data_IF_187814200411
#
_entry.id   IF_187814200411
#
_cell.length_a   1.000
_cell.length_b   1.000
_cell.length_c   1.000
_cell.angle_alpha   90.00
_cell.angle_beta   90.00
_cell.angle_gamma   90.00
#
_symmetry.space_group_name_H-M   'P 1'
#
loop_
_entity.id
_entity.type
_entity.pdbx_description
1 polymer ?
#
# COMPACT_ATOMS: atom_id res chain seq x y z
N UNK A 1 7.94 8.95 -16.94
CA UNK A 1 7.60 8.38 -16.18
C UNK A 1 7.97 7.94 -15.26
N UNK A 2 6.99 7.76 -14.29
CA UNK A 2 7.63 7.55 -12.72
C UNK A 2 7.54 5.97 -12.43
N UNK A 3 8.24 5.42 -11.99
CA UNK A 3 8.32 4.04 -11.77
C UNK A 3 7.76 3.72 -10.13
N UNK A 4 6.27 2.77 -10.20
CA UNK A 4 5.97 2.49 -8.63
C UNK A 4 6.62 1.07 -8.46
N UNK A 5 6.45 1.07 -7.11
CA UNK A 5 6.77 -0.59 -6.32
C UNK A 5 5.89 -0.44 -5.89
N UNK A 6 4.98 -1.75 -5.88
CA UNK A 6 3.69 -2.73 -5.10
C UNK A 6 4.32 -3.34 -4.06
N UNK A 7 4.25 -2.82 -2.15
CA UNK A 7 4.52 -3.96 -1.55
C UNK A 7 2.71 -5.04 -0.98
N UNK A 8 2.58 -5.76 -1.13
CA UNK A 8 1.97 -6.74 -0.79
C UNK A 8 1.94 -8.02 0.43
N UNK A 9 0.95 -8.59 0.86
CA UNK A 9 1.30 -9.78 1.69
C UNK A 9 0.12 -11.22 1.83
N UNK A 10 -0.98 -10.26 0.18
CA UNK A 10 -2.39 -11.44 0.30
C UNK A 10 -2.48 -11.58 -0.77
N UNK A 11 -3.91 -11.75 -1.39
CA UNK A 11 -4.67 -11.79 -2.44
C UNK A 11 -4.09 -10.58 -3.61
N UNK A 12 -3.37 -9.06 -3.52
CA UNK A 12 -3.37 -8.16 -4.42
C UNK A 12 -4.40 -7.71 -5.47
N UNK A 13 -5.32 -8.07 -4.89
CA UNK A 13 -6.75 -7.21 -5.60
C UNK A 13 -6.69 -5.59 -6.00
N UNK A 14 -6.33 -5.23 -5.09
CA UNK A 14 -5.68 -3.72 -4.81
C UNK A 14 -4.31 -3.63 -5.91
N UNK A 15 -3.36 -4.94 -5.72
CA UNK A 15 -2.46 -4.27 -6.44
C UNK A 15 -2.59 -4.53 -8.05
N UNK A 16 -3.23 -5.33 -8.21
CA UNK A 16 -3.77 -6.05 -9.44
C UNK A 16 -4.60 -4.34 -10.32
N UNK A 17 -5.42 -3.91 -9.47
CA UNK A 17 -6.38 -2.82 -9.86
C UNK A 17 -5.50 -1.57 -10.32
N UNK A 18 -4.85 -1.23 -8.86
CA UNK A 18 -3.17 0.10 -9.49
C UNK A 18 -2.43 -0.41 -10.71
N UNK A 19 -2.29 -1.76 -11.34
CA UNK A 19 -1.58 -2.26 -12.49
C UNK A 19 -2.41 -1.81 -13.50
N UNK A 20 -3.58 -2.08 -13.42
CA UNK A 20 -4.80 -2.24 -14.30
C UNK A 20 -4.57 -0.52 -14.69
N UNK A 21 -4.73 0.19 -13.48
CA UNK A 21 -5.27 1.42 -13.91
C UNK A 21 -4.08 2.33 -14.50
N UNK A 22 -2.65 2.09 -14.26
CA UNK A 22 -1.19 2.56 -14.85
C UNK A 22 -1.09 2.11 -16.57
N UNK A 23 -1.84 0.76 -16.80
CA UNK A 23 -1.25 -0.23 -17.85
C UNK A 23 -0.91 0.84 -19.25
N UNK A 24 -2.46 1.96 -19.19
CA UNK A 24 -2.73 2.87 -20.19
C UNK A 24 -2.36 4.59 -19.90
N UNK A 25 -1.24 4.54 -18.60
CA UNK A 25 -0.74 6.08 -18.12
C UNK A 25 0.57 6.23 -18.75
N UNK A 26 0.79 7.65 -19.20
CA UNK A 26 2.30 8.12 -19.46
C UNK A 26 2.60 9.23 -18.21
N UNK A 27 1.84 9.09 -16.86
CA UNK A 27 2.34 9.45 -15.25
C UNK A 27 3.56 8.74 -15.14
N UNK A 28 2.73 7.14 -14.63
CA UNK A 28 4.00 6.39 -14.11
C UNK A 28 3.57 5.05 -14.75
N UNK A 29 4.09 4.08 -14.54
CA UNK A 29 3.87 2.45 -14.25
C UNK A 29 4.48 1.93 -13.01
N UNK A 30 3.58 0.91 -13.11
CA UNK A 30 4.30 -0.20 -12.32
C UNK A 30 5.31 -0.86 -12.52
N UNK A 31 6.00 -1.21 -11.92
CA UNK A 31 7.62 -1.58 -12.39
C UNK A 31 7.91 -2.72 -11.77
N UNK A 32 7.67 -2.82 -9.98
CA UNK A 32 8.11 -4.05 -9.48
C UNK A 32 6.85 -4.30 -8.61
N UNK A 33 7.06 -5.56 -8.18
CA UNK A 33 5.72 -5.85 -6.81
C UNK A 33 6.67 -7.00 -5.96
N UNK A 34 6.31 -7.02 -4.76
CA UNK A 34 7.23 -7.44 -3.89
C UNK A 34 6.46 -7.79 -2.79
N UNK A 35 6.72 -8.80 -2.18
CA UNK A 35 5.84 -9.57 -1.13
C UNK A 35 7.24 -10.27 -0.37
N UNK A 36 6.56 -10.09 0.88
CA UNK A 36 6.92 -10.93 2.00
C UNK A 36 6.61 -12.41 2.09
N UNK A 37 5.90 -12.80 1.56
CA UNK A 37 5.28 -14.13 1.50
C UNK A 37 5.52 -14.90 -0.58
N UNK A 38 6.30 -16.07 -0.20
CA UNK A 38 6.47 -16.57 -1.28
C UNK A 38 5.74 -16.97 -2.33
N UNK A 39 4.46 -17.43 -1.59
CA UNK A 39 2.69 -17.84 -2.49
C UNK A 39 2.11 -16.89 -2.16
N UNK A 40 2.66 -16.05 -2.15
CA UNK A 40 1.04 -14.93 -1.72
C UNK A 40 0.75 -14.59 -3.51
N UNK A 41 -0.49 -14.42 -3.72
CA UNK A 41 -1.11 -14.58 -5.10
C UNK A 41 -0.99 -13.33 -5.71
N UNK A 42 -0.80 -11.97 -5.43
CA UNK A 42 -0.27 -11.20 -5.83
C UNK A 42 1.14 -10.94 -6.28
N UNK A 43 2.20 -11.93 -6.14
CA UNK A 43 3.42 -12.23 -7.32
C UNK A 43 2.81 -12.61 -8.47
N UNK A 44 1.95 -14.01 -8.58
CA UNK A 44 1.31 -14.73 -9.95
C UNK A 44 0.58 -13.37 -10.38
N UNK A 45 -0.36 -12.85 -9.99
CA UNK A 45 -1.09 -11.88 -10.61
C UNK A 45 -0.24 -10.78 -11.41
N UNK A 46 1.02 -9.85 -10.57
CA UNK A 46 1.71 -9.49 -10.91
C UNK A 46 2.43 -9.95 -12.28
N UNK A 47 2.90 -10.91 -12.23
CA UNK A 47 3.36 -11.95 -13.53
C UNK A 47 2.69 -11.80 -14.51
N UNK A 48 1.88 -12.37 -14.48
CA UNK A 48 0.48 -12.48 -15.61
C UNK A 48 0.22 -10.80 -16.14
N UNK A 49 0.36 -9.66 -15.82
CA UNK A 49 0.46 -8.60 -15.83
C UNK A 49 1.50 -7.85 -16.56
N UNK A 50 2.78 -8.90 -17.16
CA UNK A 50 4.09 -8.69 -17.67
C UNK A 50 4.94 -8.13 -16.42
N UNK A 51 4.83 -7.41 -14.87
CA UNK A 51 5.08 -6.83 -14.01
C UNK A 51 6.14 -7.56 -13.19
N UNK A 52 7.29 -7.40 -13.12
CA UNK A 52 8.34 -8.19 -12.39
C UNK A 52 8.06 -7.86 -10.98
N UNK A 53 8.60 -9.55 -10.25
CA UNK A 53 8.30 -10.00 -9.16
C UNK A 53 9.44 -10.15 -8.23
N UNK A 54 9.20 -9.63 -6.98
CA UNK A 54 10.33 -10.09 -5.78
C UNK A 54 9.96 -10.62 -4.60
N UNK A 55 9.86 -12.12 -3.79
CA UNK A 55 9.87 -12.54 -2.83
C UNK A 55 11.10 -12.10 -2.01
N UNK A 56 11.01 -11.28 -1.06
CA UNK A 56 11.71 -11.08 0.01
C UNK A 56 11.53 -11.95 1.54
N UNK A 57 12.95 -12.10 2.17
CA UNK A 57 12.34 -12.49 3.50
C UNK A 57 12.77 -11.70 4.62
N UNK A 58 12.48 -11.73 5.97
CA UNK A 58 12.66 -10.84 7.01
C UNK A 58 13.94 -10.39 7.77
N UNK A 59 15.21 -10.95 7.42
CA UNK A 59 16.53 -10.90 7.31
C UNK A 59 16.76 -9.65 5.98
N UNK A 60 15.88 -9.92 4.65
CA UNK A 60 16.47 -9.25 3.65
C UNK A 60 16.04 -7.71 3.58
N UNK A 61 14.92 -7.85 4.50
CA UNK A 61 14.01 -6.68 4.37
C UNK A 61 14.54 -5.97 5.96
N UNK A 62 14.70 -5.98 6.76
CA UNK A 62 15.22 -5.50 8.22
C UNK A 62 16.76 -5.59 8.47
N UNK A 63 17.36 -6.40 8.12
CA UNK A 63 18.88 -6.52 8.74
C UNK A 63 19.84 -6.04 7.20
N UNK A 64 19.98 -6.82 6.32
CA UNK A 64 20.49 -6.45 4.88
C UNK A 64 20.45 -5.60 3.87
N UNK A 65 19.72 -4.76 4.12
CA UNK A 65 18.85 -3.62 3.44
C UNK A 65 18.64 -4.13 1.82
N UNK A 66 18.36 -5.19 1.40
CA UNK A 66 18.42 -6.01 0.22
C UNK A 66 17.55 -5.53 -0.47
N UNK A 67 16.34 -4.96 0.18
CA UNK A 67 15.15 -4.39 -0.65
C UNK A 67 15.06 -3.31 -0.85
N UNK A 68 15.82 -2.52 0.01
CA UNK A 68 16.46 -1.23 -0.61
C UNK A 68 16.87 -0.99 -1.63
N UNK A 69 18.00 -1.86 -1.71
CA UNK A 69 18.93 -1.73 -2.95
C UNK A 69 17.27 -2.22 -4.56
N UNK A 70 16.90 -3.43 -3.80
CA UNK A 70 15.94 -3.60 -5.25
C UNK A 70 15.19 -2.49 -5.49
N UNK A 71 14.80 -1.81 -4.60
CA UNK A 71 14.00 -0.59 -4.93
C UNK A 71 14.72 0.66 -6.06
N UNK A 72 16.38 0.77 -5.55
CA UNK A 72 17.36 1.59 -5.85
C UNK A 72 17.13 0.92 -7.07
N UNK A 73 18.49 -0.24 -7.18
CA UNK A 73 17.80 -0.84 -8.58
C UNK A 73 17.43 -0.46 -9.76
N UNK A 74 15.82 -0.49 -9.34
CA UNK A 74 14.60 -0.65 -10.44
C UNK A 74 14.34 1.14 -10.44
N UNK A 75 14.97 1.95 -9.97
CA UNK A 75 14.41 3.22 -10.11
C UNK A 75 13.34 3.92 -10.00
N UNK A 76 13.19 3.26 -8.64
CA UNK A 76 11.84 3.69 -8.03
C UNK A 76 11.56 5.04 -7.40
N UNK A 77 10.54 5.05 -8.49
CA UNK A 77 10.07 6.79 -7.39
C UNK A 77 9.28 7.21 -6.57
N UNK A 78 8.31 5.77 -6.04
CA UNK A 78 6.96 6.25 -5.74
C UNK A 78 6.95 4.61 -5.11
N UNK A 79 6.52 4.58 -3.97
CA UNK A 79 6.07 2.78 -2.98
C UNK A 79 5.05 2.69 -2.45
N UNK A 80 3.95 1.91 -2.87
CA UNK A 80 2.78 1.77 -2.69
C UNK A 80 2.40 0.38 -1.58
N UNK A 81 1.54 0.97 -0.63
CA UNK A 81 1.34 -0.20 0.11
C UNK A 81 0.07 -0.94 -0.19
N UNK A 82 -0.19 -2.00 -0.42
CA UNK A 82 -1.22 -2.91 -0.83
C UNK A 82 -1.55 -4.09 -0.13
N UNK A 83 -2.27 -3.69 1.09
CA UNK A 83 -2.29 -5.01 2.62
C UNK A 83 -0.84 -5.85 2.43
N UNK A 84 0.07 -4.49 2.82
CA UNK A 84 1.45 -5.10 3.52
C UNK A 84 1.49 -5.30 4.48
N UNK A 85 1.66 -6.53 5.59
CA UNK A 85 1.56 -6.80 6.97
C UNK A 85 2.78 -5.94 7.82
N UNK A 86 4.23 -6.18 7.20
CA UNK A 86 4.92 -5.32 8.19
C UNK A 86 5.38 -4.14 8.08
N UNK A 87 5.87 -3.72 9.28
CA UNK A 87 6.22 -1.78 9.39
C UNK A 87 7.74 -1.82 8.01
N UNK A 88 7.16 -0.97 7.74
CA UNK A 88 8.28 -0.66 6.64
C UNK A 88 9.24 0.02 7.63
N UNK A 89 10.80 -0.70 7.32
CA UNK A 89 11.68 -0.68 8.03
C UNK A 89 12.50 0.63 7.69
N UNK A 90 13.55 1.53 8.88
CA UNK A 90 13.56 3.06 9.03
C UNK A 90 14.54 3.26 7.77
N UNK A 91 15.29 2.55 7.29
CA UNK A 91 16.04 2.87 6.01
C UNK A 91 15.06 2.91 4.89
N UNK A 92 14.44 2.73 4.41
CA UNK A 92 13.38 2.28 3.57
C UNK A 92 12.55 3.90 3.89
N UNK A 93 11.82 3.78 5.16
CA UNK A 93 10.98 5.47 4.92
C UNK A 93 11.90 6.74 4.80
N UNK A 94 13.03 6.65 5.78
CA UNK A 94 13.83 7.84 4.99
C UNK A 94 14.32 8.22 3.69
N UNK A 95 14.79 6.99 3.43
CA UNK A 95 15.28 7.08 1.75
C UNK A 95 14.05 7.25 0.73
N UNK A 96 12.78 7.10 0.83
CA UNK A 96 11.83 7.81 0.63
C UNK A 96 10.72 8.20 1.25
N UNK A 97 11.26 9.52 1.99
CA UNK A 97 10.63 10.38 2.89
C UNK A 97 9.55 10.97 1.75
N UNK A 98 7.98 11.12 2.09
CA UNK A 98 6.79 11.53 1.80
C UNK A 98 6.62 10.59 0.41
N UNK A 99 7.16 9.36 -0.01
CA UNK A 99 7.13 8.34 -1.28
C UNK A 99 6.12 7.29 -1.27
N UNK A 100 6.08 6.99 -0.03
CA UNK A 100 5.27 5.99 0.55
C UNK A 100 3.95 5.81 1.12
N UNK A 101 3.25 5.27 0.46
CA UNK A 101 1.54 5.41 0.98
C UNK A 101 0.83 4.17 0.89
N UNK A 102 0.15 3.79 2.41
CA UNK A 102 -0.43 3.10 2.76
C UNK A 102 -2.06 3.33 2.46
N UNK A 103 -3.41 2.23 2.02
CA UNK A 103 -4.47 2.36 2.27
C UNK A 103 -4.64 1.66 3.35
N UNK A 104 -5.35 1.72 4.01
CA UNK A 104 -5.99 1.43 5.09
C UNK A 104 -7.74 1.44 5.26
N UNK A 105 -7.92 0.04 5.51
CA UNK A 105 -9.74 -0.23 5.87
C UNK A 105 -10.86 0.13 6.22
N UNK A 106 -10.30 1.81 6.89
CA UNK A 106 -11.37 2.37 8.15
C UNK A 106 -10.63 3.82 8.09
N UNK A 107 -11.55 4.07 8.56
CA UNK A 107 -11.28 6.07 8.55
C UNK A 107 -10.51 6.06 10.13
N UNK A 108 -9.11 6.33 9.80
CA UNK A 108 -8.22 6.74 11.07
C UNK A 108 -8.40 8.25 11.25
N UNK A 109 -8.32 7.79 12.86
CA UNK A 109 -7.35 7.02 13.59
C UNK A 109 -8.27 5.88 13.91
N UNK A 110 -9.29 5.56 14.14
CA UNK A 110 -10.37 4.36 14.55
C UNK A 110 -9.42 2.96 14.19
N UNK A 111 -9.51 2.24 14.25
CA UNK A 111 -8.94 0.61 14.00
C UNK A 111 -8.30 0.52 13.34
N UNK A 112 -6.85 1.76 13.62
CA UNK A 112 -5.62 1.41 13.04
C UNK A 112 -4.54 0.88 13.89
N UNK A 113 -3.21 0.58 13.29
CA UNK A 113 -2.33 -0.22 14.31
C UNK A 113 -2.15 -1.34 14.26
N UNK A 114 -1.16 -1.96 14.60
CA UNK A 114 -0.55 -3.49 14.71
C UNK A 114 -1.72 -4.66 15.10
N UNK A 115 -1.78 -5.62 13.94
CA UNK A 115 -2.67 -6.29 14.06
C UNK A 115 -4.27 -5.71 13.23
N UNK A 116 -4.40 -4.52 13.38
CA UNK A 116 -5.89 -3.85 12.40
C UNK A 116 -5.21 -4.32 10.67
N UNK A 117 -5.85 -5.53 10.14
CA UNK A 117 -6.16 -5.32 8.79
C UNK A 117 -6.97 -6.27 8.69
N UNK A 118 -7.42 -5.59 7.02
CA UNK A 118 -8.55 -7.06 6.47
C UNK A 118 -9.79 -7.04 7.29
N UNK A 119 -10.28 -8.52 7.33
CA UNK A 119 -11.33 -8.85 7.73
C UNK A 119 -11.83 -8.78 9.65
N UNK A 120 -10.52 -8.02 10.01
CA UNK A 120 -10.33 -7.97 11.61
C UNK A 120 -10.76 -6.82 12.00
N UNK A 121 -10.42 -5.46 10.76
CA UNK A 121 -11.35 -4.41 10.80
C UNK A 121 -12.48 -4.63 10.87
N UNK A 122 -13.21 -5.13 9.83
CA UNK A 122 -14.58 -5.12 9.50
C UNK A 122 -15.34 -6.39 10.55
N UNK A 123 -14.80 -6.65 11.32
CA UNK A 123 -15.41 -7.11 11.96
C UNK A 123 -15.29 -6.64 13.51
N UNK A 124 -14.43 -5.85 14.08
CA UNK A 124 -14.52 -4.36 15.22
C UNK A 124 -15.54 -3.45 14.29
N UNK A 125 -15.44 -3.01 13.22
CA UNK A 125 -16.38 -2.19 13.40
C UNK A 125 -18.06 -2.39 13.17
N UNK A 126 -18.18 -3.58 12.79
CA UNK A 126 -19.69 -4.24 12.83
C UNK A 126 -19.79 -4.88 14.36
N UNK A 127 -18.72 -5.34 15.47
CA UNK A 127 -19.22 -5.45 17.20
C UNK A 127 -19.06 -4.55 17.46
N UNK A 128 -18.90 -3.44 16.94
CA UNK A 128 -18.96 -1.92 18.08
C UNK A 128 -20.14 -1.55 17.48
N UNK A 129 -20.77 -1.79 16.19
CA UNK A 129 -21.94 -0.61 15.96
C UNK A 129 -22.37 0.36 15.03
N UNK A 130 -20.73 0.66 14.60
CA UNK A 130 -20.28 2.05 14.24
C UNK A 130 -21.67 1.82 12.79
N UNK A 131 -21.82 3.44 12.66
CA UNK A 131 -23.02 3.55 11.61
C UNK A 131 -22.29 3.41 10.13
N UNK A 132 -20.86 3.66 10.68
CA UNK A 132 -20.18 4.55 9.00
C UNK A 132 -18.74 3.34 9.41
N UNK A 133 -17.96 3.23 8.18
CA UNK A 133 -16.45 2.99 7.86
C UNK A 133 -16.26 3.42 6.42
N UNK A 134 -14.97 3.42 5.48
CA UNK A 134 -14.36 3.83 4.90
C UNK A 134 -13.01 3.05 4.43
N UNK A 135 -12.02 4.23 4.06
CA UNK A 135 -11.18 3.87 3.83
C UNK A 135 -10.13 5.29 4.05
N UNK A 136 -8.69 5.04 4.27
CA UNK A 136 -7.80 6.28 4.72
C UNK A 136 -6.28 5.97 3.89
N UNK A 137 -6.33 6.56 3.17
CA UNK A 137 -5.02 6.62 2.54
C UNK A 137 -4.01 7.79 2.90
N UNK A 138 -2.62 6.91 3.67
CA UNK A 138 -1.85 7.97 4.66
C UNK A 138 -0.36 7.81 3.99
N UNK A 139 0.02 9.24 3.88
CA UNK A 139 1.92 8.82 4.14
C UNK A 139 2.41 7.59 5.32
N UNK A 140 3.18 6.81 4.67
CA UNK A 140 3.92 5.62 5.71
C UNK A 140 5.55 6.28 6.35
N UNK A 141 5.06 6.26 7.76
CA UNK A 141 6.07 6.38 8.67
C UNK A 141 6.70 5.34 9.57
N UNK A 142 7.79 6.07 10.78
CA UNK A 142 8.14 4.47 11.12
C UNK A 142 6.92 3.89 12.40
N UNK A 143 5.97 4.40 12.06
CA UNK A 143 5.21 3.73 12.92
C UNK A 143 3.71 3.02 11.91
N UNK A 144 2.77 2.18 12.77
CA UNK A 144 1.67 1.52 11.78
C UNK A 144 0.23 2.98 11.93
N UNK A 145 -0.08 2.93 10.85
CA UNK A 145 -1.82 3.97 10.23
C UNK A 145 -0.77 5.09 11.13
N UNK A 146 -0.14 5.51 11.45
CA UNK A 146 0.41 6.91 12.49
C UNK A 146 0.68 8.35 11.12
N UNK A 147 0.92 8.16 9.75
CA UNK A 147 1.42 9.02 8.91
C UNK A 147 0.27 9.49 8.44
N UNK A 148 0.55 10.98 7.75
CA UNK A 148 -0.29 12.10 7.98
C UNK A 148 -1.54 11.57 6.24
N UNK A 149 -2.97 11.79 6.71
CA UNK A 149 -4.04 11.43 5.96
C UNK A 149 -3.82 12.01 4.82
N UNK A 150 -3.74 11.57 3.21
CA UNK A 150 -4.08 12.25 2.47
C UNK A 150 -5.29 12.40 1.79
N UNK A 151 -6.18 11.02 1.99
CA UNK A 151 -7.48 11.08 1.53
C UNK A 151 -8.59 10.39 2.06
N UNK A 152 -9.87 10.33 2.20
CA UNK A 152 -10.56 9.59 3.51
C UNK A 152 -11.92 9.95 2.81
N UNK A 153 -12.53 8.37 2.28
CA UNK A 153 -13.58 8.38 2.18
C UNK A 153 -14.81 7.38 3.04
N UNK A 154 -15.82 7.78 2.94
CA UNK A 154 -16.95 7.06 3.97
C UNK A 154 -17.91 6.18 3.13
N UNK A 155 -18.63 5.01 3.97
CA UNK A 155 -19.57 3.94 3.29
C UNK A 155 -20.57 3.97 4.68
N UNK A 156 -22.07 3.90 4.23
CA UNK A 156 -22.58 3.37 5.40
C UNK A 156 -22.28 1.76 5.82
N UNK A 157 -22.50 2.10 7.09
CA UNK A 157 -22.97 0.68 7.75
C UNK A 157 -24.14 0.61 7.97
N UNK A 158 -25.10 -0.39 7.25
CA UNK A 158 -26.30 -0.96 7.86
C UNK A 158 -26.39 -2.06 8.93
N UNK A 159 -27.48 -1.59 9.36
CA UNK A 159 -28.15 -2.97 10.64
C UNK A 159 -27.76 -4.14 10.37
N UNK A 160 -27.84 -4.51 8.67
CA UNK A 160 -28.46 -5.70 8.53
C UNK A 160 -26.64 -5.97 7.97
N UNK A 161 -25.48 -5.57 7.57
CA UNK A 161 -24.35 -5.71 7.48
C UNK A 161 -23.56 -6.29 8.19
N UNK A 162 -22.60 -7.47 7.54
CA UNK A 162 -21.58 -8.77 8.04
C UNK A 162 -20.87 -7.80 7.79
N UNK A 163 -19.15 -8.74 8.64
CA UNK A 163 -17.72 -8.19 7.79
C UNK A 163 -17.84 -8.61 6.35
N UNK A 164 -18.49 -9.28 5.85
CA UNK A 164 -18.25 -9.60 4.57
C UNK A 164 -18.82 -8.39 3.45
N UNK A 165 -20.05 -8.16 3.94
CA UNK A 165 -20.94 -7.10 2.79
C UNK A 165 -20.01 -5.93 3.20
N UNK A 166 -19.76 -5.70 4.35
CA UNK A 166 -18.93 -3.91 4.51
C UNK A 166 -17.37 -4.38 4.43
N UNK A 167 -17.10 -5.63 3.79
CA UNK A 167 -15.76 -5.69 3.11
C UNK A 167 -16.01 -5.12 1.38
N UNK A 168 -16.83 -5.77 1.01
CA UNK A 168 -17.27 -5.40 -0.10
C UNK A 168 -17.51 -3.84 -0.52
N UNK A 169 -18.28 -2.98 0.50
CA UNK A 169 -18.25 -1.85 0.04
C UNK A 169 -17.05 -0.95 0.04
N UNK A 170 -16.06 -1.16 1.21
CA UNK A 170 -15.00 -0.97 1.53
C UNK A 170 -14.16 -1.61 0.59
N UNK A 171 -14.01 -2.63 -0.11
CA UNK A 171 -13.12 -2.23 -1.23
C UNK A 171 -14.02 -2.01 -2.78
N UNK A 172 -14.90 -1.40 -2.61
CA UNK A 172 -15.66 -0.91 -3.91
C UNK A 172 -14.74 0.65 -4.02
N UNK A 173 -14.96 1.08 -2.78
CA UNK A 173 -14.12 2.41 -2.20
C UNK A 173 -12.50 1.85 -2.64
N UNK A 174 -11.76 1.17 -1.94
CA UNK A 174 -10.44 1.17 -2.40
C UNK A 174 -10.30 0.74 -3.51
N UNK A 175 -10.84 0.28 -4.68
CA UNK A 175 -10.65 0.51 -6.04
C UNK A 175 -10.94 1.68 -6.85
N UNK A 176 -11.91 2.34 -6.61
CA UNK A 176 -12.34 3.63 -7.54
C UNK A 176 -11.13 4.71 -6.65
N UNK A 177 -10.91 5.00 -5.46
CA UNK A 177 -9.87 5.91 -5.27
C UNK A 177 -8.61 5.63 -4.63
N UNK A 178 -7.85 4.47 -4.41
CA UNK A 178 -6.47 4.21 -4.80
C UNK A 178 -5.60 4.56 -5.72
N UNK A 179 -6.05 4.23 -6.88
CA UNK A 179 -5.43 4.91 -8.05
C UNK A 179 -5.15 5.97 -8.32
N UNK A 180 -6.61 6.86 -8.24
CA UNK A 180 -6.41 7.65 -8.58
C UNK A 180 -5.74 9.10 -7.90
N UNK A 181 -5.59 9.04 -6.10
CA UNK A 181 -4.81 9.19 -5.39
C UNK A 181 -3.22 8.91 -5.67
N UNK A 182 -2.80 7.42 -5.85
CA UNK A 182 -1.28 7.07 -6.21
C UNK A 182 -1.03 8.23 -7.55
N UNK A 183 -2.13 8.42 -8.50
CA UNK A 183 -1.65 9.60 -9.38
C UNK A 183 -1.66 10.61 -9.51
N UNK A 184 -2.54 11.32 -8.61
CA UNK A 184 -2.08 12.85 -8.20
C UNK A 184 -0.86 13.02 -7.38
N UNK A 185 -0.58 12.18 -6.49
CA UNK A 185 0.96 11.59 -5.42
C UNK A 185 2.10 11.95 -6.57
N UNK A 186 2.02 10.79 -7.77
CA UNK A 186 3.42 10.57 -8.40
C UNK A 186 3.12 12.08 -9.45
N UNK A 187 2.41 12.60 -9.98
CA UNK A 187 2.08 13.82 -10.47
C UNK A 187 2.89 15.17 -9.76
N UNK A 188 2.68 15.62 -8.72
CA UNK A 188 3.26 16.25 -7.50
C UNK A 188 4.40 16.22 -7.49
N UNK A 189 5.51 14.64 -7.41
CA UNK A 189 6.90 14.73 -6.93
C UNK A 189 7.92 15.49 -7.55
N UNK A 190 8.45 15.77 -6.88
CA UNK A 190 10.15 16.08 -7.03
C UNK A 190 10.82 15.29 -7.55
N UNK A 191 11.63 15.72 -8.51
CA UNK A 191 12.94 14.46 -9.13
C UNK A 191 13.38 13.93 -7.79
N UNK A 192 13.30 12.57 -8.29
CA UNK A 192 14.49 11.42 -6.85
C UNK A 192 15.31 11.96 -6.88
N UNK A 193 16.25 12.14 -5.95
CA UNK A 193 17.89 12.30 -5.52
C UNK A 193 17.90 11.09 -4.67
N UNK A 194 18.83 10.08 -5.10
CA UNK A 194 19.08 9.32 -3.70
C UNK A 194 19.90 9.88 -3.14
N UNK A 195 19.46 10.09 -1.91
CA UNK A 195 20.65 10.03 -0.70
C UNK A 195 21.38 9.08 -0.65
N UNK A 196 23.08 9.91 -1.10
CA UNK A 196 24.15 8.96 -0.98
C UNK A 196 24.34 8.58 0.72
N UNK A 197 25.27 7.49 0.78
CA UNK A 197 25.32 7.07 2.46
C UNK A 197 26.13 8.61 2.79
N UNK A 198 25.51 8.71 4.19
CA UNK A 198 26.01 10.36 4.88
C UNK A 198 27.61 9.55 4.82
N UNK A 199 28.57 10.82 4.41
CA UNK A 199 29.80 10.27 5.04
C UNK A 199 30.10 10.65 6.37
N UNK A 200 29.93 9.73 6.88
CA UNK A 200 30.43 9.63 8.43
C UNK A 200 32.26 9.55 8.81
#
# INVERSE_FOLDING_TARGET
MRNIAILASGTGTNAENVIKYFSNKNTAKVSLVLSNKRQAPVLKRAEENNIRTVFFEHKEFYVTGKVLRYLLLYKIDFIVLAGFLWLVPENIVEQYTGRIINIHPALLPAYGGKGMYGEIVHKAVIANHDKESGISIHYVNKMYDKGDIIYQTRCKVDPSDTPASLAEKVHALEYLHYPKVIEEMVEKLPDFLIKGPEET
#
